data_IF_233754248171
#
_entry.id   IF_233754248171
#
_cell.length_a   1.000
_cell.length_b   1.000
_cell.length_c   1.000
_cell.angle_alpha   90.00
_cell.angle_beta   90.00
_cell.angle_gamma   90.00
#
_symmetry.space_group_name_H-M   'P 1'
#
loop_
_entity.id
_entity.type
_entity.pdbx_description
1 polymer ?
#
# COMPACT_ATOMS: atom_id res chain seq x y z
N UNK A 1 -8.42 12.66 -7.72
CA UNK A 1 -9.16 11.88 -7.56
C UNK A 1 -8.95 10.49 -7.85
N UNK A 2 -9.52 9.87 -6.52
CA UNK A 2 -8.79 8.43 -5.93
C UNK A 2 -9.97 7.26 -7.12
N UNK A 3 -9.54 6.71 -8.12
CA UNK A 3 -10.55 5.93 -8.88
C UNK A 3 -10.62 4.21 -8.41
N UNK A 4 -11.19 4.04 -7.55
CA UNK A 4 -11.04 2.73 -7.27
C UNK A 4 -9.77 1.81 -6.90
N UNK A 5 -10.76 0.33 -6.77
CA UNK A 5 -10.13 -0.72 -6.80
C UNK A 5 -9.97 -1.01 -8.32
N UNK A 6 -9.19 -0.61 -9.19
CA UNK A 6 -9.56 -1.29 -10.42
C UNK A 6 -10.96 -1.23 -11.17
N UNK A 7 -11.74 -0.22 -10.54
CA UNK A 7 -13.23 -0.36 -11.09
C UNK A 7 -13.06 0.25 -12.57
N UNK A 8 -13.35 -0.42 -13.57
CA UNK A 8 -13.34 -0.14 -14.83
C UNK A 8 -14.26 0.75 -15.45
N UNK A 9 -15.29 0.81 -14.98
CA UNK A 9 -15.70 2.23 -15.35
C UNK A 9 -15.72 3.13 -14.66
N UNK A 10 -15.11 3.86 -13.42
CA UNK A 10 -14.51 4.78 -12.90
C UNK A 10 -13.24 5.20 -13.71
N UNK A 11 -12.44 4.05 -14.17
CA UNK A 11 -11.34 4.10 -14.97
C UNK A 11 -12.00 5.20 -16.75
N UNK A 12 -13.22 4.35 -17.25
CA UNK A 12 -12.98 4.85 -18.24
C UNK A 12 -13.45 6.30 -17.96
N UNK A 13 -14.67 6.74 -17.11
CA UNK A 13 -14.54 8.37 -16.59
C UNK A 13 -13.25 9.32 -16.64
N UNK A 14 -12.32 8.67 -15.94
CA UNK A 14 -11.45 9.65 -15.52
C UNK A 14 -10.84 9.64 -17.11
N UNK A 15 -10.35 8.20 -17.98
CA UNK A 15 -9.78 8.70 -19.03
C UNK A 15 -10.60 9.72 -19.88
N UNK A 16 -11.98 9.97 -20.05
CA UNK A 16 -12.45 10.51 -20.76
C UNK A 16 -12.39 12.30 -20.71
N UNK A 17 -12.51 12.11 -19.50
CA UNK A 17 -12.11 13.40 -18.91
C UNK A 17 -10.55 13.86 -19.12
N UNK A 18 -9.67 13.35 -18.97
CA UNK A 18 -8.21 13.89 -19.61
C UNK A 18 -8.28 13.92 -20.44
N UNK A 19 -8.88 13.38 -21.23
CA UNK A 19 -9.31 13.18 -22.70
C UNK A 19 -9.43 14.62 -23.80
N UNK A 20 -10.52 14.76 -23.19
CA UNK A 20 -11.69 16.33 -23.16
C UNK A 20 -11.18 16.66 -22.92
N UNK A 21 -10.15 17.06 -22.03
CA UNK A 21 -8.81 18.26 -21.70
C UNK A 21 -7.70 18.65 -22.03
N UNK A 22 -7.66 17.47 -23.36
CA UNK A 22 -6.64 17.47 -24.22
C UNK A 22 -5.28 16.87 -24.08
N UNK A 23 -5.50 16.05 -23.19
CA UNK A 23 -4.53 15.03 -23.15
C UNK A 23 -4.43 14.16 -24.65
N UNK A 24 -3.13 13.94 -24.81
CA UNK A 24 -2.74 13.04 -25.63
C UNK A 24 -1.93 12.15 -25.20
N UNK A 25 -1.57 11.90 -24.30
CA UNK A 25 -1.32 10.26 -23.16
C UNK A 25 -1.80 10.50 -21.85
N UNK A 26 -1.44 9.51 -21.41
CA UNK A 26 -2.26 9.17 -20.12
C UNK A 26 -0.83 8.27 -19.01
N UNK A 27 -0.49 8.90 -18.05
CA UNK A 27 0.79 7.68 -17.29
C UNK A 27 -0.61 7.56 -15.95
N UNK A 28 -0.92 5.97 -15.81
CA UNK A 28 -1.23 5.80 -14.76
C UNK A 28 -0.63 5.37 -13.32
N UNK A 29 -0.79 6.09 -12.41
CA UNK A 29 0.08 5.80 -11.15
C UNK A 29 -0.78 5.30 -10.57
N UNK A 30 -0.64 3.84 -9.82
CA UNK A 30 -1.42 3.16 -8.93
C UNK A 30 -1.09 3.14 -7.47
N UNK A 31 -1.83 3.69 -6.67
CA UNK A 31 -1.54 3.94 -5.41
C UNK A 31 -2.61 2.98 -4.35
N UNK A 32 -1.31 1.82 -4.13
CA UNK A 32 -1.67 0.93 -3.71
C UNK A 32 -0.26 0.26 -2.75
N UNK A 33 -0.95 -0.59 -1.45
CA UNK A 33 -0.20 -1.09 -0.35
C UNK A 33 0.99 -1.88 -1.02
N UNK A 34 0.48 -2.93 -1.98
CA UNK A 34 1.46 -3.64 -2.84
C UNK A 34 1.45 -3.60 -4.17
N UNK A 35 1.89 -3.43 -5.19
CA UNK A 35 2.24 -3.38 -6.33
C UNK A 35 1.13 -4.74 -6.92
N UNK A 36 1.35 -5.59 -6.20
CA UNK A 36 0.00 -7.07 -6.98
C UNK A 36 -1.04 -6.49 -6.96
N UNK A 37 -1.43 -5.54 -5.88
CA UNK A 37 -2.79 -5.32 -6.00
C UNK A 37 -3.53 -4.78 -6.84
N UNK A 38 -5.03 -5.39 -7.65
CA UNK A 38 -5.40 -4.89 -8.78
C UNK A 38 -4.35 -4.93 -10.33
N UNK A 39 -2.94 -5.23 -10.11
CA UNK A 39 -2.53 -5.22 -11.45
C UNK A 39 -2.66 -5.44 -12.38
N UNK A 40 -3.21 -6.94 -12.51
CA UNK A 40 -3.29 -7.72 -13.49
C UNK A 40 -4.62 -7.19 -14.18
N UNK A 41 -5.57 -6.99 -13.40
CA UNK A 41 -7.19 -6.25 -13.43
C UNK A 41 -6.93 -4.74 -14.04
N UNK A 42 -6.18 -3.97 -13.65
CA UNK A 42 -5.77 -2.64 -14.38
C UNK A 42 -4.95 -2.80 -15.59
N UNK A 43 -4.34 -3.59 -15.37
CA UNK A 43 -3.48 -3.76 -16.95
C UNK A 43 -4.31 -4.28 -18.35
N UNK A 44 -5.21 -5.38 -17.83
CA UNK A 44 -6.04 -5.77 -18.25
C UNK A 44 -6.80 -4.86 -19.00
N UNK A 45 -7.68 -3.97 -17.77
CA UNK A 45 -8.53 -3.20 -18.34
C UNK A 45 -7.81 -1.98 -19.12
N UNK A 46 -6.75 -1.57 -19.27
CA UNK A 46 -5.72 -0.78 -20.17
C UNK A 46 -5.26 -1.55 -21.27
N UNK A 47 -5.62 -3.04 -21.47
CA UNK A 47 -5.42 -3.55 -22.55
C UNK A 47 -4.02 -3.50 -23.07
N UNK A 48 -3.31 -3.38 -21.77
CA UNK A 48 -1.74 -4.12 -21.81
C UNK A 48 -1.31 -5.48 -21.51
N UNK A 49 -2.12 -6.19 -20.71
CA UNK A 49 -2.45 -7.53 -20.94
C UNK A 49 -3.46 -8.00 -21.92
N UNK A 50 -3.15 -9.13 -22.16
CA UNK A 50 -4.00 -9.88 -23.33
C UNK A 50 -5.31 -10.41 -22.89
N UNK A 51 -5.05 -11.21 -21.41
CA UNK A 51 -6.10 -11.82 -20.70
C UNK A 51 -6.71 -11.23 -19.83
N UNK A 52 -8.08 -11.46 -19.39
CA UNK A 52 -8.26 -11.18 -18.24
C UNK A 52 -8.24 -12.19 -17.36
N UNK A 53 -7.70 -11.36 -16.07
CA UNK A 53 -7.42 -11.76 -14.94
C UNK A 53 -8.30 -13.46 -14.27
N UNK A 54 -7.92 -14.32 -14.48
CA UNK A 54 -8.56 -15.00 -13.62
C UNK A 54 -8.92 -15.70 -12.24
N UNK A 55 -10.42 -15.63 -12.07
CA UNK A 55 -10.40 -15.93 -10.72
C UNK A 55 -11.09 -15.10 -10.04
N UNK A 56 -11.50 -14.90 -8.86
CA UNK A 56 -12.42 -13.81 -8.34
C UNK A 56 -12.18 -12.36 -8.23
N UNK A 57 -12.70 -11.59 -9.39
CA UNK A 57 -12.59 -9.89 -9.23
C UNK A 57 -13.53 -9.46 -8.50
N UNK A 58 -13.17 -8.15 -8.23
CA UNK A 58 -13.98 -7.14 -7.34
C UNK A 58 -14.59 -6.55 -8.88
N UNK A 59 -14.44 -6.53 -9.26
CA UNK A 59 -15.12 -6.09 -10.47
C UNK A 59 -15.30 -7.30 -12.16
N UNK A 60 -16.26 -7.30 -12.27
CA UNK A 60 -16.00 -7.66 -13.91
C UNK A 60 -14.95 -7.12 -14.72
N UNK A 61 -13.99 -8.32 -14.98
CA UNK A 61 -13.23 -7.47 -15.97
C UNK A 61 -13.56 -7.09 -17.15
N UNK A 62 -13.05 -5.83 -17.72
CA UNK A 62 -13.38 -5.20 -18.92
C UNK A 62 -12.14 -4.47 -19.33
N UNK A 63 -12.28 -4.34 -20.75
CA UNK A 63 -11.48 -2.90 -21.56
C UNK A 63 -11.90 -2.31 -21.23
N UNK A 64 -10.77 -1.31 -21.51
CA UNK A 64 -11.26 0.33 -21.81
C UNK A 64 -11.50 0.70 -22.89
N UNK A 65 -12.14 2.16 -24.06
CA UNK A 65 -11.96 2.34 -24.62
C UNK A 65 -10.96 3.58 -24.88
N UNK A 66 -9.76 3.01 -25.96
CA UNK A 66 -8.37 3.79 -25.64
C UNK A 66 -8.70 4.29 -26.42
N UNK A 67 -8.84 5.96 -26.31
CA UNK A 67 -8.47 7.31 -27.57
C UNK A 67 -6.91 7.63 -27.55
N UNK A 68 -6.19 7.28 -26.74
CA UNK A 68 -4.77 7.68 -26.42
C UNK A 68 -3.77 6.76 -25.92
N UNK A 69 -2.25 6.94 -26.36
CA UNK A 69 -1.56 5.75 -25.42
C UNK A 69 -1.42 5.68 -23.87
N UNK A 70 -1.54 4.91 -23.04
CA UNK A 70 -1.72 4.48 -21.76
C UNK A 70 -0.21 3.98 -21.26
N UNK A 71 0.31 4.17 -20.42
CA UNK A 71 1.00 3.75 -19.51
C UNK A 71 0.56 2.84 -18.02
N UNK A 72 1.20 2.00 -17.24
CA UNK A 72 0.96 2.32 -16.39
C UNK A 72 1.83 1.57 -14.83
N UNK A 73 1.57 2.04 -13.40
CA UNK A 73 2.99 2.06 -12.71
C UNK A 73 2.94 0.51 -12.57
N UNK A 74 3.68 -0.35 -11.48
CA UNK A 74 4.13 -1.51 -11.29
C UNK A 74 4.17 -1.32 -9.57
N UNK A 75 4.42 -0.32 -9.41
CA UNK A 75 5.26 -0.06 -7.80
C UNK A 75 4.01 -0.23 -6.83
N UNK A 76 4.11 -0.54 -5.53
CA UNK A 76 3.50 -0.12 -4.24
C UNK A 76 3.87 0.11 -2.91
N UNK A 77 3.35 0.26 -1.96
CA UNK A 77 4.24 1.11 -1.13
C UNK A 77 5.05 0.66 -0.36
N UNK A 78 4.87 -0.95 -0.21
CA UNK A 78 5.25 -1.97 -0.15
C UNK A 78 7.20 -2.24 -0.18
N UNK A 79 7.57 -1.25 -0.87
CA UNK A 79 8.40 -1.35 -2.02
C UNK A 79 9.06 -0.13 -2.21
N UNK A 80 8.98 0.77 -1.45
CA UNK A 80 9.06 2.34 -1.57
C UNK A 80 9.85 2.77 -0.46
N UNK A 81 11.48 2.49 -0.50
CA UNK A 81 12.00 2.96 0.97
C UNK A 81 11.74 4.43 1.96
N UNK A 82 11.01 4.77 0.97
CA UNK A 82 10.45 6.92 1.54
C UNK A 82 9.78 5.91 2.59
N UNK A 83 9.06 5.02 2.38
CA UNK A 83 7.58 4.71 3.47
C UNK A 83 8.62 4.10 4.67
N UNK A 84 9.64 4.18 5.25
CA UNK A 84 10.24 3.62 6.29
C UNK A 84 10.81 4.80 7.11
N UNK A 85 11.06 5.86 6.56
CA UNK A 85 11.16 6.85 7.06
C UNK A 85 10.19 7.42 7.81
N UNK A 86 8.78 7.62 7.49
CA UNK A 86 7.34 7.56 7.60
C UNK A 86 7.29 6.62 8.69
N UNK A 87 7.40 5.71 8.78
CA UNK A 87 7.16 4.30 10.35
C UNK A 87 8.32 5.18 11.43
N UNK A 88 9.85 5.68 10.79
CA UNK A 88 10.37 6.25 11.69
C UNK A 88 10.17 7.36 12.72
N UNK A 89 9.47 8.66 11.96
CA UNK A 89 9.09 9.64 12.48
C UNK A 89 7.98 9.47 12.95
N UNK A 90 6.93 8.42 12.66
CA UNK A 90 6.32 7.92 13.64
C UNK A 90 6.16 7.32 14.85
N UNK A 91 7.16 6.28 14.76
CA UNK A 91 7.42 5.87 16.11
C UNK A 91 8.21 6.55 17.15
N UNK A 92 8.90 7.17 17.03
CA UNK A 92 10.41 7.94 17.66
C UNK A 92 9.18 9.64 17.94
N UNK A 93 8.20 9.96 17.01
CA UNK A 93 6.83 11.10 17.53
C UNK A 93 6.22 10.90 18.55
N UNK A 94 6.03 9.17 18.58
CA UNK A 94 4.97 8.70 19.61
C UNK A 94 6.05 8.77 20.70
N UNK A 95 7.03 7.89 20.78
CA UNK A 95 7.63 7.68 22.13
C UNK A 95 7.77 8.54 23.14
N UNK A 96 8.73 8.18 24.40
CA UNK A 96 8.27 8.60 25.43
C UNK A 96 10.11 8.16 26.17
N UNK A 97 9.91 6.82 26.30
CA UNK A 97 11.28 6.36 26.54
C UNK A 97 11.19 5.20 25.90
N UNK A 98 12.30 4.51 24.60
CA UNK A 98 12.11 4.45 23.40
C UNK A 98 12.39 2.44 24.37
N UNK A 99 13.31 2.45 25.32
CA UNK A 99 13.79 1.56 25.99
C UNK A 99 12.79 0.79 27.24
N UNK A 100 11.38 1.20 27.10
CA UNK A 100 10.16 0.43 27.61
C UNK A 100 9.48 0.65 26.82
N UNK A 101 9.10 1.10 25.35
CA UNK A 101 8.59 0.96 24.30
C UNK A 101 8.69 -0.21 23.17
N UNK A 102 7.55 -0.77 22.60
CA UNK A 102 7.46 -1.79 21.76
C UNK A 102 6.73 -1.17 20.65
N UNK A 103 7.23 -1.17 19.25
CA UNK A 103 6.74 -1.25 18.07
C UNK A 103 5.64 -2.23 17.25
N UNK A 104 4.65 -1.66 17.40
CA UNK A 104 3.86 -2.94 16.48
C UNK A 104 3.45 -2.49 15.01
N UNK A 105 3.70 -2.60 14.00
CA UNK A 105 2.84 -1.99 12.59
C UNK A 105 2.11 -3.20 12.08
N UNK A 106 1.29 -2.60 11.57
CA UNK A 106 -0.11 -3.45 11.36
C UNK A 106 -0.79 -3.06 10.03
N UNK A 107 -0.79 -3.72 9.18
CA UNK A 107 -1.14 -3.68 7.98
C UNK A 107 -2.68 -4.39 7.50
N UNK A 108 -2.98 -4.00 6.48
CA UNK A 108 -4.74 -4.88 6.24
C UNK A 108 -3.93 -6.20 6.00
N UNK A 109 -3.48 -6.21 5.09
CA UNK A 109 -3.22 -7.59 4.85
C UNK A 109 -4.05 -8.81 3.99
N UNK A 110 -3.26 -9.32 3.01
CA UNK A 110 -4.20 -9.85 1.79
C UNK A 110 -4.72 -11.25 2.16
N UNK A 111 -5.63 -11.84 1.54
CA UNK A 111 -6.32 -13.09 1.50
C UNK A 111 -5.78 -14.91 1.43
N UNK A 112 -4.48 -13.99 0.57
CA UNK A 112 -3.47 -15.54 0.39
C UNK A 112 -3.02 -15.20 1.39
N UNK A 113 -1.84 -17.10 1.89
CA UNK A 113 -1.05 -16.56 2.85
C UNK A 113 0.08 -16.37 2.45
N UNK A 114 0.92 -16.54 1.04
CA UNK A 114 1.94 -16.45 0.50
C UNK A 114 1.83 -14.97 0.00
N UNK A 115 1.20 -14.10 0.11
CA UNK A 115 1.19 -12.90 -0.34
C UNK A 115 1.13 -12.42 0.77
N UNK A 116 0.66 -12.80 1.89
CA UNK A 116 0.34 -12.11 3.09
C UNK A 116 2.09 -12.35 3.97
N UNK A 117 2.56 -13.16 4.02
CA UNK A 117 3.88 -13.42 4.05
C UNK A 117 5.23 -12.31 3.64
N UNK A 118 5.10 -12.17 2.00
CA UNK A 118 5.08 -11.25 1.49
C UNK A 118 5.24 -9.76 1.58
N UNK A 119 4.06 -9.61 2.06
CA UNK A 119 3.68 -8.31 2.36
C UNK A 119 4.24 -8.31 4.04
N UNK A 120 4.20 -9.23 4.68
CA UNK A 120 5.34 -9.25 6.64
C UNK A 120 6.72 -8.73 6.24
N UNK A 121 7.04 -9.49 5.21
CA UNK A 121 8.80 -9.40 4.99
C UNK A 121 8.63 -8.21 4.58
N UNK A 122 8.10 -7.78 3.19
CA UNK A 122 8.51 -6.16 2.72
C UNK A 122 8.22 -4.68 3.87
N UNK A 123 7.19 -5.05 4.62
CA UNK A 123 7.08 -4.51 5.70
C UNK A 123 8.27 -4.15 7.22
N UNK A 124 8.35 -5.63 7.24
CA UNK A 124 9.57 -5.96 8.30
C UNK A 124 10.86 -5.76 7.44
N UNK A 125 11.22 -5.20 6.53
CA UNK A 125 12.39 -4.22 5.72
C UNK A 125 12.32 -3.13 5.91
N UNK A 126 11.28 -2.27 5.96
CA UNK A 126 11.57 -1.26 6.34
C UNK A 126 11.28 -1.18 7.58
N UNK A 127 10.72 -1.56 8.63
CA UNK A 127 10.50 -1.39 10.08
C UNK A 127 12.22 -1.73 9.86
N UNK A 128 13.05 -2.34 9.80
CA UNK A 128 14.50 -2.16 10.14
C UNK A 128 15.33 -0.81 9.97
N UNK A 129 14.87 -0.08 9.65
CA UNK A 129 14.99 2.20 9.83
C UNK A 129 14.65 2.08 11.38
N UNK A 130 13.74 1.49 11.78
CA UNK A 130 13.01 2.06 13.05
C UNK A 130 14.24 1.22 13.82
N UNK A 131 14.31 -0.17 13.98
CA UNK A 131 15.21 -0.77 14.37
C UNK A 131 16.80 -0.19 14.55
N UNK A 132 17.13 0.28 13.57
CA UNK A 132 18.34 1.02 13.45
C UNK A 132 18.37 2.63 14.04
N UNK A 133 17.23 3.21 14.36
CA UNK A 133 16.90 5.03 14.06
C UNK A 133 16.56 4.74 15.59
N UNK A 134 16.13 3.84 16.18
CA UNK A 134 15.57 3.92 17.66
C UNK A 134 16.01 3.03 18.59
N UNK A 135 16.23 3.17 19.67
CA UNK A 135 16.59 2.18 21.23
C UNK A 135 15.27 1.32 21.73
N UNK A 136 14.28 1.20 20.49
CA UNK A 136 13.09 0.71 21.20
C UNK A 136 13.19 -0.70 22.11
N UNK A 137 12.61 -1.53 22.63
CA UNK A 137 12.44 -2.87 23.49
C UNK A 137 12.20 -3.73 22.29
N UNK A 138 11.21 -3.68 21.18
CA UNK A 138 11.07 -4.22 20.71
C UNK A 138 10.45 -3.65 18.99
N UNK A 139 10.30 -4.43 17.73
CA UNK A 139 9.86 -3.67 17.00
C UNK A 139 8.85 -5.26 15.96
N UNK A 140 7.66 -5.13 16.40
CA UNK A 140 7.03 -6.13 15.55
C UNK A 140 6.33 -5.82 14.02
N UNK A 141 6.13 -6.51 13.05
CA UNK A 141 5.26 -6.40 12.17
C UNK A 141 4.62 -7.41 12.20
N UNK A 142 3.24 -6.99 11.62
CA UNK A 142 2.35 -8.44 11.20
C UNK A 142 0.86 -7.71 10.53
N UNK A 143 -0.08 -8.45 9.61
CA UNK A 143 -1.66 -8.05 9.29
C UNK A 143 -2.76 -8.18 10.08
N UNK A 144 -3.69 -7.40 9.71
CA UNK A 144 -5.36 -8.31 10.93
C UNK A 144 -5.72 -9.07 10.14
N UNK A 145 -5.81 -9.33 8.20
CA UNK A 145 -6.33 -9.82 7.24
C UNK A 145 -7.55 -9.47 7.51
N UNK A 146 -8.50 -7.80 7.56
CA UNK A 146 -9.36 -7.53 8.23
C UNK A 146 -10.81 -7.97 7.65
N UNK A 147 -10.56 -8.36 6.38
CA UNK A 147 -11.56 -8.76 5.38
C UNK A 147 -11.74 -10.06 4.69
N UNK A 148 -10.81 -10.58 5.40
CA UNK A 148 -10.85 -12.84 5.45
C UNK A 148 -10.71 -13.15 6.48
N UNK A 149 -12.16 -13.77 6.32
CA UNK A 149 -13.17 -14.85 7.27
C UNK A 149 -12.36 -15.85 7.68
N UNK A 150 -12.06 -16.17 8.97
CA UNK A 150 -11.30 -17.48 9.82
C UNK A 150 -9.67 -16.97 9.55
N UNK A 151 -9.36 -15.75 8.81
CA UNK A 151 -8.39 -15.37 9.18
C UNK A 151 -8.06 -14.25 10.04
N UNK A 152 -8.87 -13.54 9.96
CA UNK A 152 -9.27 -12.13 10.74
C UNK A 152 -9.06 -12.68 12.31
N UNK A 153 -9.87 -13.51 12.74
CA UNK A 153 -9.78 -13.79 14.23
C UNK A 153 -8.43 -13.73 15.02
N UNK A 154 -7.71 -15.46 14.04
CA UNK A 154 -6.71 -15.81 14.52
C UNK A 154 -5.42 -14.51 15.03
N UNK A 155 -5.52 -13.52 13.46
CA UNK A 155 -4.30 -12.55 13.74
C UNK A 155 -4.81 -11.52 14.69
N UNK A 156 -5.93 -11.30 15.02
CA UNK A 156 -6.79 -10.50 16.10
C UNK A 156 -6.10 -10.73 17.56
N UNK A 157 -6.16 -11.97 17.56
CA UNK A 157 -5.94 -12.51 19.05
C UNK A 157 -4.39 -12.17 18.82
N UNK A 158 -3.73 -12.96 18.39
CA UNK A 158 -1.85 -12.67 18.25
C UNK A 158 -1.55 -11.14 18.76
N UNK A 159 -1.94 -10.70 17.34
CA UNK A 159 -1.95 -9.02 17.75
C UNK A 159 -2.05 -8.93 19.54
N UNK A 160 -3.70 -9.08 19.87
CA UNK A 160 -3.75 -8.70 21.96
C UNK A 160 -3.19 -9.17 22.09
N UNK A 161 -2.86 -10.94 21.96
CA UNK A 161 -1.96 -11.75 22.54
C UNK A 161 -0.25 -10.76 22.99
N UNK A 162 -0.01 -10.08 21.90
CA UNK A 162 1.61 -9.39 21.88
C UNK A 162 1.39 -8.10 22.63
N UNK A 163 0.00 -7.36 22.43
CA UNK A 163 0.40 -5.68 23.41
C UNK A 163 -0.28 -6.12 25.11
N UNK A 164 -1.17 -7.72 25.24
CA UNK A 164 -0.88 -7.69 26.47
C UNK A 164 0.06 -8.07 27.43
N UNK A 165 0.92 -9.18 26.18
CA UNK A 165 2.53 -9.57 27.31
C UNK A 165 3.10 -8.48 27.40
N UNK A 166 3.36 -7.47 26.41
CA UNK A 166 4.63 -6.34 26.66
C UNK A 166 3.55 -5.31 28.19
N UNK A 167 2.61 -5.03 27.78
CA UNK A 167 1.70 -4.04 28.55
C UNK A 167 2.02 -5.01 30.32
N UNK A 168 2.09 -6.23 30.27
CA UNK A 168 2.14 -6.95 31.35
C UNK A 168 4.09 -7.21 32.40
N UNK A 169 4.56 -6.85 31.19
CA UNK A 169 6.23 -6.64 31.45
C UNK A 169 6.25 -5.09 31.90
N UNK A 170 5.70 -4.49 31.76
CA UNK A 170 5.66 -2.64 32.20
C UNK A 170 6.17 -1.74 31.07
N UNK A 171 5.99 -2.28 29.90
CA UNK A 171 6.27 -1.81 28.32
C UNK A 171 4.41 -1.28 27.51
N UNK A 172 4.81 -0.21 27.05
CA UNK A 172 3.70 0.51 25.78
C UNK A 172 4.03 0.62 24.74
N UNK A 173 3.13 -0.20 24.02
CA UNK A 173 2.90 -0.17 22.51
C UNK A 173 2.71 0.87 22.19
N UNK A 174 3.86 0.86 20.83
CA UNK A 174 2.81 2.18 20.33
C UNK A 174 2.38 1.25 18.90
N UNK A 175 1.27 1.27 18.33
CA UNK A 175 0.75 0.99 17.60
C UNK A 175 1.13 1.93 16.19
N UNK A 176 1.74 1.24 14.94
CA UNK A 176 1.51 1.93 13.84
C UNK A 176 0.85 1.28 12.38
N UNK A 177 -0.10 1.93 11.66
CA UNK A 177 -1.31 1.25 10.96
C UNK A 177 0.29 1.56 9.29
N UNK A 178 0.59 0.29 8.76
CA UNK A 178 0.98 0.38 7.53
C UNK A 178 -0.56 0.53 6.49
N UNK A 179 -1.18 1.50 6.77
CA UNK A 179 -2.11 1.49 5.77
C UNK A 179 -1.79 2.82 5.34
N UNK A 180 -2.87 2.95 3.60
CA UNK A 180 -2.64 4.30 2.98
C UNK A 180 -3.11 5.61 3.91
N UNK A 181 -4.54 4.87 4.44
CA UNK A 181 -5.10 6.64 5.52
C UNK A 181 -6.03 5.92 6.48
N UNK A 182 -5.39 6.62 7.70
CA UNK A 182 -6.04 6.62 8.90
C UNK A 182 -5.85 4.80 9.56
N UNK A 183 -6.50 4.55 10.89
CA UNK A 183 -6.32 3.68 12.07
C UNK A 183 -6.93 2.33 11.38
N UNK A 184 -8.25 2.29 10.41
CA UNK A 184 -8.72 0.67 10.24
C UNK A 184 -9.19 0.53 11.34
N UNK A 185 -9.81 -0.38 11.34
CA UNK A 185 -10.88 -0.96 12.56
C UNK A 185 -9.98 -1.78 14.04
N UNK A 186 -8.53 -0.99 13.93
CA UNK A 186 -7.49 -1.10 15.12
C UNK A 186 -8.15 -0.23 16.32
N UNK A 187 -8.83 0.64 16.51
CA UNK A 187 -8.94 1.36 17.57
C UNK A 187 -10.19 -0.05 18.16
N UNK A 188 -10.84 -0.76 17.38
CA UNK A 188 -12.28 -1.91 18.22
C UNK A 188 -11.20 -2.93 18.34
N UNK A 189 -10.08 -3.20 17.93
CA UNK A 189 -9.30 -4.72 18.07
C UNK A 189 -8.34 -4.46 18.89
N UNK A 190 -8.06 -3.10 19.66
CA UNK A 190 -7.50 -3.27 20.71
C UNK A 190 -8.20 -2.26 22.30
N UNK A 191 -9.38 -2.64 21.76
CA UNK A 191 -10.42 -2.17 22.51
C UNK A 191 -9.91 -2.59 24.38
N UNK A 192 -10.08 -1.40 25.27
CA UNK A 192 -10.11 -2.03 26.23
C UNK A 192 -8.29 -2.66 26.71
N UNK A 193 -7.16 -2.26 25.43
CA UNK A 193 -5.66 -2.58 25.71
C UNK A 193 -5.30 -1.08 25.72
N UNK A 194 -3.83 -1.20 26.22
CA UNK A 194 -3.28 0.42 26.89
C UNK A 194 -2.50 -0.17 25.54
N UNK A 195 -2.11 0.99 24.64
CA UNK A 195 -1.39 1.37 23.86
C UNK A 195 -1.21 2.99 23.28
N UNK A 196 -0.03 3.47 22.56
CA UNK A 196 -0.14 4.39 21.69
C UNK A 196 -0.31 4.82 20.37
N UNK A 197 -1.15 5.61 19.81
CA UNK A 197 -0.89 5.26 18.56
C UNK A 197 -1.15 6.87 18.05
N UNK A 198 -1.07 7.45 16.81
CA UNK A 198 -1.99 8.77 16.65
C UNK A 198 -2.83 8.81 15.29
N UNK A 199 -3.39 7.54 15.03
CA UNK A 199 -4.36 6.79 14.03
C UNK A 199 -4.15 7.24 12.71
N UNK A 200 -2.94 7.83 12.60
CA UNK A 200 -2.75 8.21 11.22
C UNK A 200 -1.95 6.47 9.97
N UNK A 201 -2.47 6.87 9.00
CA UNK A 201 -1.24 5.94 8.09
C UNK A 201 -0.29 6.24 7.36
N UNK A 202 -0.33 6.08 6.44
CA UNK A 202 1.10 6.64 5.04
C UNK A 202 0.82 7.84 5.21
N UNK A 203 -0.41 8.58 4.65
CA UNK A 203 -0.80 9.78 4.60
C UNK A 203 -1.28 10.27 6.00
N UNK A 204 -1.29 11.61 6.27
CA UNK A 204 -0.92 12.89 4.65
C UNK A 204 0.41 12.88 4.53
N UNK A 205 1.90 12.48 5.07
CA UNK A 205 2.93 12.31 4.73
C UNK A 205 3.58 13.26 3.61
N UNK A 206 3.95 13.84 3.03
CA UNK A 206 4.83 14.36 1.75
C UNK A 206 5.74 13.23 1.01
N UNK A 207 6.28 12.20 1.82
CA UNK A 207 6.83 11.08 1.03
C UNK A 207 5.95 10.50 0.04
N UNK A 208 4.52 10.21 0.71
CA UNK A 208 3.83 9.44 -0.19
C UNK A 208 3.76 10.13 -1.51
N UNK A 209 3.34 11.66 -1.76
CA UNK A 209 3.25 12.63 -2.77
C UNK A 209 4.78 12.47 -3.74
N UNK A 210 5.75 12.13 -2.91
CA UNK A 210 7.25 12.29 -3.78
C UNK A 210 7.44 10.78 -4.10
N UNK A 211 6.91 9.70 -3.98
CA UNK A 211 6.67 8.25 -4.46
C UNK A 211 5.94 8.59 -5.54
N UNK A 212 4.83 9.01 -5.43
CA UNK A 212 3.70 9.24 -6.59
C UNK A 212 4.58 10.10 -7.72
N UNK A 213 4.99 11.04 -7.64
CA UNK A 213 5.81 11.61 -8.09
C UNK A 213 6.97 11.08 -8.80
N UNK A 214 7.97 10.24 -7.99
CA UNK A 214 8.80 9.21 -8.65
C UNK A 214 7.85 8.15 -9.68
N UNK A 215 7.30 7.19 -9.65
CA UNK A 215 6.13 6.31 -10.34
C UNK A 215 5.71 7.07 -11.24
N UNK A 216 4.97 8.28 -11.53
CA UNK A 216 4.71 9.40 -12.84
C UNK A 216 6.19 9.71 -13.46
N UNK A 217 7.10 9.74 -13.40
CA UNK A 217 7.94 10.18 -13.82
C UNK A 217 8.55 8.48 -14.93
N UNK A 218 9.25 7.89 -14.10
CA UNK A 218 9.02 6.53 -14.46
C UNK A 218 7.77 5.71 -15.48
N UNK A 219 6.62 6.20 -15.29
CA UNK A 219 6.04 5.30 -16.66
C UNK A 219 5.96 6.46 -17.29
N UNK A 220 6.09 7.97 -17.64
CA UNK A 220 6.30 8.93 -18.49
C UNK A 220 7.18 8.13 -19.18
N UNK A 221 8.63 7.86 -18.70
CA UNK A 221 9.67 7.77 -19.75
C UNK A 221 9.15 6.68 -20.53
N UNK A 222 8.40 5.40 -20.00
CA UNK A 222 8.06 4.45 -21.02
C UNK A 222 7.16 4.67 -21.93
N UNK A 223 6.35 5.68 -21.68
CA UNK A 223 5.26 6.12 -23.21
C UNK A 223 5.74 6.45 -24.10
N UNK A 224 7.22 7.34 -23.56
CA UNK A 224 8.19 7.95 -24.72
C UNK A 224 9.03 7.25 -25.20
N UNK A 225 9.40 6.02 -24.80
CA UNK A 225 9.88 4.83 -25.36
C UNK A 225 9.34 4.39 -26.28
N UNK A 226 8.04 4.00 -26.05
CA UNK A 226 7.27 3.11 -26.79
C UNK A 226 6.78 3.97 -28.07
N UNK A 227 6.39 5.25 -28.26
CA UNK A 227 6.33 6.24 -29.75
C UNK A 227 7.57 5.99 -30.14
N UNK A 228 9.06 5.98 -29.49
CA UNK A 228 10.36 5.98 -30.34
C UNK A 228 10.44 4.47 -31.30
N UNK A 229 9.87 3.57 -30.31
CA UNK A 229 9.84 2.33 -30.79
C UNK A 229 8.99 2.14 -32.30
N UNK A 230 8.24 2.92 -32.53
CA UNK A 230 6.95 2.50 -32.98
C UNK A 230 7.26 3.32 -34.36
N UNK A 231 8.30 4.56 -34.04
CA UNK A 231 8.40 5.18 -35.36
C UNK A 231 9.57 4.58 -36.31
N UNK A 232 10.40 3.95 -35.69
CA UNK A 232 11.60 3.15 -35.96
C UNK A 232 11.17 1.81 -36.76
N UNK A 233 9.89 1.37 -36.53
CA UNK A 233 9.72 0.58 -36.98
C UNK A 233 9.14 -0.03 -38.33
N UNK A 234 8.86 1.55 -38.43
CA UNK A 234 7.85 1.87 -40.22
C UNK A 234 9.05 3.17 -41.32
N UNK A 235 10.15 2.88 -40.67
CA UNK A 235 11.34 3.31 -41.92
C UNK A 235 11.88 1.84 -42.39
#
# INVERSE_FOLDING_TARGET
>A
IAFGMANPVTLQTALDDLVSHGAESVAVVRLFVSGESFLKETAYSFQLEAHAPSGHTMHEPRVLDLSVPVSLSVGGLLDAQLMAGILVDRALGLSIDPSKESILIVGHGPGDDDENKRWVSKMDHLAESIRKDGDFHSVNVSTLREDWTGKREAAELELQAFVRTESTAGRTVIIIPFRLFGFGPYADVFEGLSYRADSLGLLPDQRVTDWIRSQYMSTKETLIQSEMMNHQSHD
#
